data_IF_232928112877
#
_entry.id   IF_232928112877
#
_cell.length_a   1.000
_cell.length_b   1.000
_cell.length_c   1.000
_cell.angle_alpha   90.00
_cell.angle_beta   90.00
_cell.angle_gamma   90.00
#
_symmetry.space_group_name_H-M   'P 1'
#
loop_
_entity.id
_entity.type
_entity.pdbx_description
1 polymer ?
#
# COMPACT_ATOMS: atom_id res chain seq x y z
N UNK A 1 21.35 2.88 -0.39
CA UNK A 1 20.72 2.94 0.78
C UNK A 1 19.75 4.02 0.67
N UNK A 2 18.60 3.90 -0.20
CA UNK A 2 17.06 4.57 -0.27
C UNK A 2 16.34 4.60 0.93
N UNK A 3 16.55 5.51 1.62
CA UNK A 3 15.79 5.86 2.88
C UNK A 3 14.35 5.54 2.90
N UNK A 4 13.78 4.61 3.86
CA UNK A 4 12.40 4.29 4.02
C UNK A 4 11.82 5.69 4.77
N UNK A 5 10.70 6.13 4.41
CA UNK A 5 10.44 7.41 5.34
C UNK A 5 9.69 6.52 6.64
N UNK A 6 10.16 7.37 7.76
CA UNK A 6 9.42 7.39 9.20
C UNK A 6 8.58 5.70 9.60
N UNK A 7 7.23 6.22 8.99
CA UNK A 7 6.14 5.43 9.39
C UNK A 7 6.61 3.86 9.97
N UNK A 8 6.89 2.95 8.70
CA UNK A 8 7.08 1.86 8.10
C UNK A 8 8.22 1.20 8.87
N UNK A 9 9.31 1.90 9.00
CA UNK A 9 10.38 2.11 9.81
C UNK A 9 10.81 1.34 11.49
N UNK A 10 9.69 2.01 12.30
CA UNK A 10 9.17 2.69 13.41
C UNK A 10 8.15 1.47 13.96
N UNK A 11 7.64 0.82 12.30
CA UNK A 11 6.50 -0.44 13.27
C UNK A 11 7.12 -1.70 13.37
N UNK A 12 7.06 -2.31 14.34
CA UNK A 12 7.11 -3.62 14.99
C UNK A 12 6.64 -4.89 14.19
N UNK A 13 5.40 -4.35 14.16
CA UNK A 13 4.51 -5.61 12.98
C UNK A 13 5.67 -5.67 11.72
N UNK A 14 6.01 -4.81 10.97
CA UNK A 14 6.89 -4.39 9.89
C UNK A 14 8.04 -5.32 9.51
N UNK A 15 8.93 -4.99 10.85
CA UNK A 15 10.21 -5.69 11.21
C UNK A 15 9.93 -7.66 11.05
N UNK A 16 8.89 -7.77 11.67
CA UNK A 16 8.19 -9.15 12.73
C UNK A 16 7.90 -9.80 10.70
N UNK A 17 7.20 -9.13 10.44
CA UNK A 17 7.21 -9.35 8.68
C UNK A 17 8.34 -9.59 8.36
N UNK A 18 8.95 -8.27 7.96
CA UNK A 18 10.71 -8.55 7.02
C UNK A 18 11.82 -9.74 7.48
N UNK A 19 11.33 -10.54 8.43
CA UNK A 19 12.07 -11.34 9.62
C UNK A 19 10.94 -12.69 9.13
N UNK A 20 9.99 -12.78 9.09
CA UNK A 20 9.54 -14.16 8.68
C UNK A 20 8.93 -14.28 7.80
N UNK A 21 8.64 -15.65 7.17
CA UNK A 21 7.63 -16.27 5.82
C UNK A 21 6.76 -16.26 5.73
N UNK A 22 5.60 -15.00 6.32
CA UNK A 22 4.48 -15.24 6.41
C UNK A 22 3.62 -15.46 5.51
N UNK A 23 4.02 -15.84 3.95
CA UNK A 23 3.48 -15.85 2.47
C UNK A 23 2.94 -14.42 1.67
N UNK A 24 3.48 -13.12 2.91
CA UNK A 24 3.20 -11.76 2.65
C UNK A 24 4.76 -11.79 1.62
N UNK A 25 4.84 -10.87 0.47
CA UNK A 25 6.17 -10.59 0.35
C UNK A 25 6.50 -9.06 -0.74
N UNK A 26 6.85 -8.59 0.81
CA UNK A 26 7.24 -6.91 0.87
C UNK A 26 8.27 -6.83 -0.03
N UNK A 27 8.26 -5.56 -0.65
CA UNK A 27 9.47 -5.14 -2.32
C UNK A 27 9.18 -3.77 -1.64
N UNK A 28 10.51 -3.14 -1.48
CA UNK A 28 10.79 -1.78 -1.80
C UNK A 28 10.15 -1.11 -3.11
N UNK A 29 9.81 0.44 -3.20
CA UNK A 29 9.18 0.78 -4.45
C UNK A 29 9.24 2.66 -4.22
N UNK A 30 9.88 2.88 -5.12
CA UNK A 30 10.39 3.97 -4.95
C UNK A 30 9.06 4.70 -6.29
N UNK A 31 8.61 5.97 -5.30
CA UNK A 31 7.54 6.99 -5.45
C UNK A 31 8.42 8.33 -6.34
N UNK A 32 9.63 7.80 -6.32
CA UNK A 32 10.56 9.20 -6.61
C UNK A 32 11.36 9.79 -5.29
N UNK A 33 10.53 11.02 -4.52
CA UNK A 33 10.48 11.23 -3.44
C UNK A 33 10.70 10.19 -2.39
N UNK A 34 10.05 9.49 -2.39
CA UNK A 34 9.90 8.10 -0.79
C UNK A 34 10.32 7.01 -1.86
N UNK A 35 10.73 5.57 -0.58
CA UNK A 35 10.69 4.50 -0.84
C UNK A 35 9.70 4.01 0.13
N UNK A 36 8.58 3.03 -0.31
CA UNK A 36 7.68 2.02 0.33
C UNK A 36 7.80 0.95 0.28
N UNK A 37 7.60 0.39 1.46
CA UNK A 37 7.20 -1.33 1.49
C UNK A 37 5.99 -1.56 0.85
N UNK A 38 5.69 -2.17 0.05
CA UNK A 38 4.76 -2.61 -0.84
C UNK A 38 4.74 -4.09 -0.89
N UNK A 39 3.65 -4.89 -0.36
CA UNK A 39 2.79 -6.11 -0.84
C UNK A 39 2.59 -6.41 -1.94
N UNK A 40 3.72 -7.58 -2.96
CA UNK A 40 3.27 -8.16 -3.89
C UNK A 40 2.82 -9.56 -3.93
N UNK A 41 2.62 -9.87 -2.97
CA UNK A 41 2.36 -11.52 -2.74
C UNK A 41 1.13 -11.89 -3.73
N UNK A 42 -0.21 -10.98 -3.97
CA UNK A 42 -1.39 -11.50 -4.70
C UNK A 42 -0.72 -11.29 -6.09
N UNK A 43 0.13 -10.63 -6.70
CA UNK A 43 0.32 -10.19 -7.81
C UNK A 43 -0.43 -8.53 -7.79
N UNK A 44 -1.16 -7.97 -7.14
CA UNK A 44 -1.46 -6.55 -6.79
C UNK A 44 -0.43 -6.08 -6.20
N UNK A 45 -0.03 -4.86 -6.44
CA UNK A 45 1.23 -4.02 -5.72
C UNK A 45 -0.09 -3.36 -4.03
N UNK A 46 0.15 -3.33 -3.30
CA UNK A 46 -0.74 -2.84 -1.93
C UNK A 46 0.78 -2.07 -0.98
N UNK A 47 0.40 -1.01 -0.94
CA UNK A 47 0.95 -0.38 0.40
C UNK A 47 1.27 -0.70 1.44
N UNK A 48 1.85 -1.15 2.43
CA UNK A 48 2.22 -1.89 3.68
C UNK A 48 1.44 -0.44 4.72
N UNK A 49 0.67 -0.35 5.28
CA UNK A 49 0.37 0.47 6.03
C UNK A 49 0.33 -0.08 7.57
N UNK A 50 1.07 0.97 8.35
CA UNK A 50 1.66 0.64 9.65
C UNK A 50 0.32 0.63 10.70
N UNK A 51 -0.05 -0.22 11.74
CA UNK A 51 -0.99 -0.35 12.47
C UNK A 51 -1.86 0.64 12.29
N UNK A 52 -0.81 1.82 13.02
CA UNK A 52 -1.26 3.24 13.90
C UNK A 52 -2.12 3.68 12.90
N UNK A 53 -1.64 3.89 11.64
CA UNK A 53 -2.62 4.42 10.36
C UNK A 53 -3.74 3.93 9.66
N UNK A 54 -3.40 2.11 10.25
CA UNK A 54 -4.88 1.56 9.37
C UNK A 54 -6.27 2.28 9.46
N UNK A 55 -6.87 2.37 11.04
CA UNK A 55 -7.88 3.08 11.26
C UNK A 55 -8.17 4.78 11.01
N UNK A 56 -7.09 5.34 10.91
CA UNK A 56 -6.94 6.86 9.84
C UNK A 56 -7.98 6.68 8.71
N UNK A 57 -6.91 5.40 7.67
CA UNK A 57 -7.02 5.40 6.41
C UNK A 57 -8.52 4.59 6.13
N UNK A 58 -8.65 3.70 6.86
CA UNK A 58 -10.62 3.07 7.24
C UNK A 58 -11.30 4.42 7.25
N UNK A 59 -11.30 5.36 8.06
CA UNK A 59 -11.68 6.60 8.22
C UNK A 59 -12.27 7.08 6.81
N UNK A 60 -11.03 7.14 6.61
CA UNK A 60 -10.73 8.95 5.31
C UNK A 60 -11.79 7.86 4.22
N UNK A 61 -11.45 6.52 4.15
CA UNK A 61 -12.07 5.71 3.17
C UNK A 61 -13.84 5.70 2.82
N UNK A 62 -13.94 5.08 3.95
CA UNK A 62 -15.62 5.49 4.55
C UNK A 62 -16.15 7.01 4.45
N UNK A 63 -15.48 7.70 4.73
CA UNK A 63 -15.83 9.43 4.50
C UNK A 63 -15.77 9.56 3.03
N UNK A 64 -15.27 9.34 2.27
CA UNK A 64 -14.91 9.28 1.13
C UNK A 64 -16.19 8.34 0.09
N UNK A 65 -16.32 7.56 0.57
CA UNK A 65 -17.85 6.35 0.13
C UNK A 65 -19.14 7.59 0.75
N UNK A 66 -18.98 7.74 1.74
CA UNK A 66 -20.41 8.88 2.23
C UNK A 66 -20.62 9.97 1.67
N UNK A 67 -19.44 10.21 1.00
CA UNK A 67 -20.17 11.90 0.33
C UNK A 67 -19.75 11.29 -1.21
N UNK A 68 -20.05 10.35 -1.34
CA UNK A 68 -20.24 9.90 -3.12
C UNK A 68 -19.28 10.36 -3.72
N UNK A 69 -17.95 10.74 -3.61
CA UNK A 69 -17.13 11.04 -4.02
C UNK A 69 -15.78 10.01 -4.98
N UNK A 70 -15.72 9.85 -5.79
CA UNK A 70 -14.79 9.06 -6.86
C UNK A 70 -13.44 9.27 -5.90
N UNK A 71 -12.90 8.21 -5.45
CA UNK A 71 -11.82 8.17 -4.85
C UNK A 71 -10.50 8.21 -5.64
N UNK A 72 -9.62 9.69 -5.66
CA UNK A 72 -8.79 9.93 -7.03
C UNK A 72 -7.65 8.92 -7.28
N UNK A 73 -7.65 8.48 -6.66
CA UNK A 73 -5.96 7.06 -6.50
C UNK A 73 -6.58 6.00 -7.38
N UNK A 74 -7.92 5.37 -7.24
CA UNK A 74 -8.58 4.51 -7.47
C UNK A 74 -8.84 4.35 -9.03
N UNK A 75 -7.90 5.28 -10.30
CA UNK A 75 -8.02 4.86 -11.59
C UNK A 75 -7.96 3.24 -12.05
N UNK A 76 -9.17 2.25 -11.28
CA UNK A 76 -9.27 1.16 -12.68
C UNK A 76 -9.00 1.58 -13.90
N UNK A 77 -7.97 1.86 -14.56
CA UNK A 77 -7.67 1.59 -16.12
C UNK A 77 -8.00 0.84 -16.27
N UNK A 78 -9.40 0.32 -17.32
CA UNK A 78 -9.69 -0.91 -17.53
C UNK A 78 -9.20 -1.20 -18.71
N UNK A 79 -8.09 -2.06 -18.74
CA UNK A 79 -7.29 -2.08 -19.79
C UNK A 79 -8.36 -3.17 -20.42
N UNK A 80 -9.19 -2.66 -21.46
CA UNK A 80 -9.41 -3.51 -22.33
C UNK A 80 -8.35 -4.13 -23.74
N UNK A 81 -8.00 -5.01 -23.37
CA UNK A 81 -7.67 -6.27 -24.54
C UNK A 81 -8.74 -6.01 -25.68
N UNK A 82 -8.18 -5.23 -26.30
CA UNK A 82 -8.65 -5.08 -27.80
C UNK A 82 -8.51 -6.74 -28.67
N UNK A 83 -9.41 -7.60 -28.46
CA UNK A 83 -9.77 -8.65 -29.50
C UNK A 83 -9.57 -8.21 -31.15
N UNK A 84 -8.59 -8.72 -31.66
CA UNK A 84 -8.13 -9.15 -32.86
C UNK A 84 -9.16 -8.47 -33.97
#
# INVERSE_FOLDING_TARGET
>A
MTKLLAPQENDEMFHSLLGSDPGVKLKPMNLGIKVICCDVSTGDIRPYVPENFQISIFRLYMDYIILDQELPWISLGSSSCGNT
#
